data_IF_343806071859
#
_entry.id   IF_343806071859
#
_cell.length_a   1.000
_cell.length_b   1.000
_cell.length_c   1.000
_cell.angle_alpha   90.00
_cell.angle_beta   90.00
_cell.angle_gamma   90.00
#
_symmetry.space_group_name_H-M   'P 1'
#
loop_
_entity.id
_entity.type
_entity.pdbx_description
1 polymer ?
#
# COMPACT_ATOMS: atom_id res chain seq x y z
N UNK A 1 -12.58 12.45 9.58
CA UNK A 1 -12.58 11.58 10.86
C UNK A 1 -11.51 10.38 10.78
N UNK A 2 -10.87 9.91 11.84
CA UNK A 2 -9.85 9.46 12.29
C UNK A 2 -10.47 7.61 11.90
N UNK A 3 -10.54 6.55 10.75
CA UNK A 3 -11.44 5.65 11.31
C UNK A 3 -11.27 4.88 12.71
N UNK A 4 -12.24 4.13 13.41
CA UNK A 4 -12.61 3.56 14.44
C UNK A 4 -12.52 2.45 14.20
N UNK A 5 -12.60 1.80 13.56
CA UNK A 5 -12.41 0.24 13.34
C UNK A 5 -11.71 0.24 12.28
N UNK A 6 -11.33 -1.19 11.58
CA UNK A 6 -10.32 -1.68 11.49
C UNK A 6 -11.15 -1.37 9.35
N UNK A 7 -12.29 -1.91 9.40
CA UNK A 7 -13.03 -1.85 8.22
C UNK A 7 -13.20 -0.48 7.56
N UNK A 8 -13.63 0.29 8.39
CA UNK A 8 -13.44 1.77 7.64
C UNK A 8 -12.21 2.32 7.89
N UNK A 9 -10.84 1.95 8.03
CA UNK A 9 -9.40 2.10 7.90
C UNK A 9 -9.45 1.55 6.34
N UNK A 10 -9.79 0.22 6.30
CA UNK A 10 -9.74 -0.57 5.26
C UNK A 10 -10.15 -0.26 3.90
N UNK A 11 -11.46 0.31 4.22
CA UNK A 11 -12.38 1.11 2.99
C UNK A 11 -11.40 2.09 2.29
N UNK A 12 -10.91 3.31 2.97
CA UNK A 12 -10.22 4.75 3.33
C UNK A 12 -8.73 3.71 3.13
N UNK A 13 -8.17 2.80 2.81
CA UNK A 13 -7.19 2.35 2.65
C UNK A 13 -7.03 2.14 1.19
N UNK A 14 -8.36 1.41 0.57
CA UNK A 14 -8.69 0.95 -0.56
C UNK A 14 -8.73 1.71 -1.52
N UNK A 15 -9.88 3.05 -0.73
CA UNK A 15 -10.21 4.18 -1.77
C UNK A 15 -9.00 5.08 -2.23
N UNK A 16 -7.56 5.30 -1.28
CA UNK A 16 -6.20 5.34 -2.13
C UNK A 16 -5.71 4.60 -2.22
N UNK A 17 -5.82 3.27 -2.66
CA UNK A 17 -4.94 2.10 -3.59
C UNK A 17 -6.12 1.38 -5.11
N UNK A 18 -7.07 2.71 -4.80
CA UNK A 18 -8.02 2.04 -6.55
C UNK A 18 -7.34 1.92 -7.70
N UNK A 19 -6.06 2.70 -7.52
CA UNK A 19 -5.36 2.34 -8.92
C UNK A 19 -4.75 1.43 -9.09
N UNK A 20 -4.85 0.66 -10.43
CA UNK A 20 -3.69 -0.94 -10.19
C UNK A 20 -2.32 -0.85 -10.35
N UNK A 21 -2.00 0.40 -11.22
CA UNK A 21 -0.37 1.21 -11.27
C UNK A 21 -0.40 1.54 -9.52
N UNK A 22 -0.93 2.01 -8.75
CA UNK A 22 -0.83 2.46 -7.19
C UNK A 22 -0.20 1.73 -6.40
N UNK A 23 -1.30 0.18 -6.66
CA UNK A 23 -0.87 -1.05 -6.45
C UNK A 23 0.45 -1.31 -6.13
N UNK A 24 0.37 -2.01 -7.89
CA UNK A 24 1.65 -2.39 -7.83
C UNK A 24 2.96 -1.53 -7.29
N UNK A 25 2.99 -0.32 -7.54
CA UNK A 25 4.39 0.20 -7.05
C UNK A 25 4.20 0.25 -5.29
N UNK A 26 3.40 0.02 -4.71
CA UNK A 26 3.15 0.06 -3.12
C UNK A 26 3.61 -1.53 -3.15
N UNK A 27 2.71 -2.45 -3.98
CA UNK A 27 3.46 -4.03 -3.34
C UNK A 27 4.97 -4.19 -3.75
N UNK A 28 5.15 -3.50 -4.76
CA UNK A 28 6.98 -3.49 -5.14
C UNK A 28 7.66 -2.74 -3.74
N UNK A 29 7.16 -1.65 -3.27
CA UNK A 29 8.27 -1.10 -2.69
C UNK A 29 7.89 -1.56 -1.03
N UNK A 30 6.81 -1.60 -0.54
CA UNK A 30 6.66 -1.97 0.96
C UNK A 30 6.77 -3.26 1.08
N UNK A 31 6.55 -4.58 0.14
CA UNK A 31 6.37 -5.51 0.42
C UNK A 31 7.81 -6.31 -0.01
N UNK A 32 7.73 -6.41 -1.20
CA UNK A 32 8.98 -6.98 -1.78
C UNK A 32 10.30 -6.23 -1.81
N UNK A 33 10.57 -4.70 -2.12
CA UNK A 33 12.02 -4.22 -1.90
C UNK A 33 12.90 -4.26 -0.60
N UNK A 34 12.07 -4.29 0.35
CA UNK A 34 12.61 -4.41 2.02
C UNK A 34 13.20 -6.06 1.60
N UNK A 35 12.33 -7.22 1.12
CA UNK A 35 12.88 -8.81 1.48
C UNK A 35 14.13 -8.23 -0.04
N UNK A 36 14.37 -7.73 -1.27
CA UNK A 36 15.43 -7.73 -1.50
C UNK A 36 16.84 -6.99 -1.16
N UNK A 37 16.02 -6.00 -0.33
CA UNK A 37 17.51 -4.76 0.52
C UNK A 37 18.19 -5.84 1.49
N UNK A 38 17.05 -6.33 2.26
CA UNK A 38 18.14 -7.00 3.18
C UNK A 38 18.76 -8.44 2.63
N UNK A 39 18.17 -8.99 1.51
CA UNK A 39 18.64 -10.12 0.79
C UNK A 39 19.92 -9.48 0.19
N UNK A 40 20.14 -8.34 -0.53
CA UNK A 40 20.85 -8.09 -1.76
C UNK A 40 22.42 -7.50 -0.50
N UNK A 41 22.11 -6.98 0.56
CA UNK A 41 22.96 -6.75 2.06
C UNK A 41 23.66 -7.77 2.26
N UNK A 42 23.31 -9.23 2.15
CA UNK A 42 24.04 -10.67 2.52
C UNK A 42 24.75 -10.90 0.66
N UNK A 43 24.44 -11.07 0.11
CA UNK A 43 24.26 -11.36 -1.11
C UNK A 43 25.66 -10.62 -1.93
N UNK A 44 25.32 -9.03 -1.80
CA UNK A 44 26.14 -7.82 -2.63
C UNK A 44 27.08 -7.10 -1.86
N UNK A 45 26.47 -6.07 -1.18
CA UNK A 45 26.94 -5.45 -0.21
C UNK A 45 25.97 -5.31 1.16
N UNK A 46 26.40 -5.04 1.82
CA UNK A 46 26.12 -5.17 3.74
C UNK A 46 24.72 -3.64 2.92
N UNK A 47 25.12 -2.76 3.07
CA UNK A 47 24.75 -1.34 3.10
C UNK A 47 23.51 -1.33 1.82
N UNK A 48 23.30 -2.48 1.01
CA UNK A 48 21.92 -2.18 0.13
C UNK A 48 21.02 -1.71 0.50
N UNK A 49 20.54 -2.30 1.79
CA UNK A 49 19.63 -1.71 2.69
C UNK A 49 19.01 -0.25 2.67
N UNK A 50 20.20 0.31 3.02
CA UNK A 50 20.48 1.14 3.18
C UNK A 50 19.77 2.61 2.00
N UNK A 51 19.62 2.28 0.96
CA UNK A 51 19.21 2.58 -0.36
C UNK A 51 17.86 1.92 -0.95
N UNK A 52 18.18 0.51 -1.16
CA UNK A 52 17.01 -0.05 -1.69
C UNK A 52 15.42 0.64 -1.08
N UNK A 53 15.76 0.30 0.70
CA UNK A 53 13.75 0.55 1.33
C UNK A 53 13.68 2.00 1.05
N UNK A 54 14.46 2.79 1.49
CA UNK A 54 14.34 3.83 1.34
C UNK A 54 13.59 4.71 -0.30
N UNK A 55 14.21 4.20 -0.95
CA UNK A 55 14.07 4.48 -2.41
C UNK A 55 12.68 4.39 -2.37
N UNK A 56 12.22 2.98 -2.56
CA UNK A 56 11.45 2.23 -2.86
C UNK A 56 10.00 2.49 -1.87
N UNK A 57 9.95 3.20 -0.53
CA UNK A 57 9.46 3.62 0.05
C UNK A 57 9.07 5.20 -0.39
N UNK A 58 9.76 5.92 -0.88
CA UNK A 58 9.48 7.24 -1.46
C UNK A 58 8.70 6.90 -2.53
N UNK A 59 9.09 5.89 -3.73
CA UNK A 59 8.26 5.94 -4.81
C UNK A 59 7.13 5.57 -4.61
N UNK A 60 6.60 4.32 -3.46
CA UNK A 60 5.38 4.17 -2.89
C UNK A 60 4.56 5.75 -2.28
N UNK A 61 5.20 6.51 -1.62
CA UNK A 61 4.82 7.53 -1.18
C UNK A 61 4.27 8.69 -2.69
N UNK A 62 5.11 8.50 -3.95
CA UNK A 62 4.95 9.62 -4.31
C UNK A 62 3.56 9.32 -5.94
N UNK A 63 3.23 7.43 -5.35
CA UNK A 63 2.22 7.45 -6.56
C UNK A 63 0.67 8.29 -5.94
N UNK A 64 0.83 8.46 -4.67
CA UNK A 64 -0.60 8.83 -4.21
C UNK A 64 -0.91 10.44 -4.94
N UNK A 65 0.07 11.51 -4.55
CA UNK A 65 -0.12 12.79 -5.53
C UNK A 65 0.00 12.93 -7.09
N UNK A 66 0.85 11.95 -7.66
CA UNK A 66 1.11 11.62 -8.72
C UNK A 66 0.35 10.80 -9.92
N UNK A 67 0.12 9.62 -9.36
CA UNK A 67 -0.85 8.55 -10.35
C UNK A 67 -2.49 8.56 -9.52
N UNK A 68 -2.49 8.88 -8.39
CA UNK A 68 -3.78 8.77 -8.02
C UNK A 68 -4.48 10.02 -7.73
N UNK A 69 -4.02 11.31 -7.62
CA UNK A 69 -4.12 12.79 -7.12
C UNK A 69 -4.23 12.65 -5.90
N UNK A 70 -4.43 11.55 -4.88
CA UNK A 70 -4.70 11.94 -3.41
C UNK A 70 -4.05 11.84 -2.41
N UNK A 71 -4.46 12.01 -1.02
CA UNK A 71 -2.98 12.30 -0.29
C UNK A 71 -3.16 10.93 0.40
N UNK A 72 -1.79 11.19 0.72
CA UNK A 72 -1.53 9.22 2.12
C UNK A 72 -2.26 9.78 3.66
N UNK A 73 -2.87 10.59 3.68
CA UNK A 73 -2.99 10.71 4.89
C UNK A 73 -4.76 10.08 4.93
N UNK A 74 -5.23 9.74 6.35
CA UNK A 74 -4.41 9.45 7.59
C UNK A 74 -4.31 8.01 7.97
N UNK A 75 -3.19 7.47 6.73
CA UNK A 75 -2.61 5.99 7.09
C UNK A 75 -1.40 5.63 7.54
N UNK A 76 -0.54 7.11 8.06
CA UNK A 76 0.49 6.97 8.63
C UNK A 76 0.43 6.89 10.28
N UNK A 77 -1.10 7.21 10.62
CA UNK A 77 -1.12 7.41 12.06
C UNK A 77 -1.54 5.68 12.32
N UNK A 78 -1.55 4.65 11.74
CA UNK A 78 -1.77 3.58 12.48
C UNK A 78 -0.86 2.83 11.36
N UNK A 79 0.24 2.28 11.87
CA UNK A 79 1.19 1.65 11.13
C UNK A 79 0.92 0.32 10.97
N UNK A 80 0.27 -0.23 12.35
CA UNK A 80 -0.10 -1.86 12.22
C UNK A 80 -1.00 -2.29 11.48
N UNK A 81 -1.97 -1.16 10.96
CA UNK A 81 -3.17 -0.93 10.20
C UNK A 81 -2.83 -1.19 8.84
N UNK A 82 -1.84 -0.04 8.65
CA UNK A 82 -1.22 0.22 7.02
C UNK A 82 -0.83 -1.48 6.73
N UNK A 83 -0.02 -1.70 7.69
CA UNK A 83 0.79 -3.06 7.17
C UNK A 83 0.12 -4.03 7.02
N UNK A 84 -1.06 -4.41 7.84
CA UNK A 84 -1.97 -5.57 7.63
C UNK A 84 -3.08 -5.10 6.67
N UNK A 85 -3.52 -3.78 6.04
CA UNK A 85 -3.80 -3.50 4.73
C UNK A 85 -3.53 -3.73 3.58
N UNK A 86 -2.17 -3.43 4.10
CA UNK A 86 -1.11 -4.07 2.40
C UNK A 86 -1.11 -5.41 2.29
N UNK A 87 -0.78 -6.26 3.45
CA UNK A 87 -0.92 -7.77 3.31
C UNK A 87 -2.32 -8.05 2.93
N UNK A 88 -3.37 -7.56 3.24
CA UNK A 88 -5.00 -8.02 2.78
C UNK A 88 -5.07 -7.62 1.60
N UNK A 89 -4.42 -6.24 1.44
CA UNK A 89 -4.57 -6.13 -0.34
C UNK A 89 -3.78 -6.77 -1.67
N UNK A 90 -2.76 -7.02 -0.86
CA UNK A 90 -1.67 -8.16 -1.77
C UNK A 90 -2.39 -9.32 -1.77
N UNK A 91 -2.82 -10.06 -0.59
CA UNK A 91 -3.14 -11.25 -1.14
C UNK A 91 -4.65 -11.38 -1.39
N UNK A 92 -5.39 -10.57 -1.94
CA UNK A 92 -6.71 -10.47 -2.14
C UNK A 92 -6.12 -10.13 -3.80
N UNK A 93 -5.67 -9.44 -4.26
CA UNK A 93 -5.03 -9.16 -5.58
C UNK A 93 -4.78 -10.76 -6.24
N UNK A 94 -3.55 -11.30 -5.27
CA UNK A 94 -3.11 -12.51 -5.93
C UNK A 94 -3.97 -13.98 -5.75
N UNK A 95 -5.25 -13.70 -4.78
CA UNK A 95 -6.50 -14.63 -4.93
C UNK A 95 -7.69 -14.36 -5.90
N UNK A 96 -7.23 -13.12 -6.13
CA UNK A 96 -8.90 -12.76 -7.49
C UNK A 96 -9.46 -11.84 -6.79
N UNK A 97 -9.77 -11.80 -5.34
CA UNK A 97 -10.72 -11.37 -3.80
C UNK A 97 -11.09 -9.75 -4.02
N UNK A 98 -10.08 -9.06 -5.24
CA UNK A 98 -9.60 -7.67 -4.72
C UNK A 98 -11.20 -7.11 -5.29
N UNK A 99 -11.48 -7.61 -6.18
CA UNK A 99 -12.74 -6.93 -7.02
C UNK A 99 -13.86 -7.14 -6.43
N UNK A 100 -14.53 -7.78 -5.51
CA UNK A 100 -15.24 -7.83 -4.31
C UNK A 100 -14.81 -6.54 -3.85
N UNK A 101 -13.74 -6.32 -3.16
CA UNK A 101 -14.06 -5.04 -2.33
C UNK A 101 -13.79 -4.07 -2.75
N UNK A 102 -13.51 -3.67 -3.81
CA UNK A 102 -13.98 -2.38 -4.89
C UNK A 102 -15.38 -2.06 -5.05
N UNK A 103 -15.63 -3.17 -5.65
CA UNK A 103 -17.03 -2.70 -5.59
C UNK A 103 -18.01 -2.63 -4.28
N UNK A 104 -17.44 -3.10 -3.32
CA UNK A 104 -17.83 -2.92 -2.03
C UNK A 104 -17.78 -1.42 -1.76
N UNK A 105 -16.37 -0.67 -2.05
CA UNK A 105 -15.81 0.55 -1.89
C UNK A 105 -16.78 1.36 -2.54
N UNK A 106 -16.94 1.00 -3.75
CA UNK A 106 -18.28 1.87 -4.85
C UNK A 106 -19.51 1.97 -4.30
N UNK A 107 -20.05 0.75 -3.40
CA UNK A 107 -21.29 1.28 -2.76
C UNK A 107 -21.47 1.87 -1.45
N UNK A 108 -20.64 1.76 -0.82
CA UNK A 108 -20.12 2.62 0.19
C UNK A 108 -19.90 3.68 0.24
N UNK A 109 -19.66 4.00 -1.14
CA UNK A 109 -19.16 5.52 -1.33
C UNK A 109 -20.01 6.08 -2.37
N UNK A 110 -21.63 6.19 -2.78
CA UNK A 110 -22.19 6.61 -3.66
C UNK A 110 -22.11 7.99 -3.87
N UNK A 111 -21.41 7.93 -4.85
CA UNK A 111 -20.61 8.85 -6.05
C UNK A 111 -21.32 10.26 -5.29
N UNK A 112 -20.34 11.52 -4.72
CA UNK A 112 -20.80 12.63 -5.31
C UNK A 112 -20.71 13.12 -6.97
#
# INVERSE_FOLDING_TARGET
MSPQTFDEYWLGYLAGHSRPSTRLVHYLGLFFAPIAGVAASFLVVWWAFLVIIPFFYLAALLTHPFLEHNSNKPFADRPLWSAIALLRMLALDLTGGLGRQLRRLNEASPQA
#
